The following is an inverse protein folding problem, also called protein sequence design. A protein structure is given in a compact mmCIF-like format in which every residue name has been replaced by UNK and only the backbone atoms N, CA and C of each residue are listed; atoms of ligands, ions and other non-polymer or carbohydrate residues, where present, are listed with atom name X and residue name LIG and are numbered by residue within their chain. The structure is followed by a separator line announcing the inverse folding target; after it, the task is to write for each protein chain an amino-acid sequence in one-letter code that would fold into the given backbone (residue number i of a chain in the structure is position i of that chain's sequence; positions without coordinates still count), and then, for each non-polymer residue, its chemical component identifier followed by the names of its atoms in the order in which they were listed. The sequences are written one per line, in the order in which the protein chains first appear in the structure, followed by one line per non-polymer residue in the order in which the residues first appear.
data_IF_290191499411
#
_entry.id   IF_290191499411
#
_cell.length_a   1.000
_cell.length_b   1.000
_cell.length_c   1.000
_cell.angle_alpha   90.00
_cell.angle_beta   90.00
_cell.angle_gamma   90.00
#
_symmetry.space_group_name_H-M   'P 1'
#
loop_
_entity.id
_entity.type
_entity.pdbx_description
1 polymer ?
#
# COMPACT_ATOMS: atom_id res chain seq x y z
N UNK A 1 -15.29 9.45 5.42
CA UNK A 1 -14.70 8.14 5.31
C UNK A 1 -14.20 7.71 6.06
N UNK A 2 -14.19 6.05 6.42
CA UNK A 2 -13.57 5.21 7.47
C UNK A 2 -12.31 5.14 6.86
N UNK A 3 -11.24 5.36 8.06
CA UNK A 3 -10.09 4.92 8.02
C UNK A 3 -10.04 3.18 8.18
N UNK A 4 -10.26 2.29 6.89
CA UNK A 4 -10.07 1.17 6.79
C UNK A 4 -8.73 0.74 6.93
N UNK A 5 -8.26 -0.56 7.53
CA UNK A 5 -7.42 -1.35 7.51
C UNK A 5 -7.40 -3.05 6.78
N UNK A 6 -6.48 -2.73 5.75
CA UNK A 6 -6.60 -4.17 4.81
C UNK A 6 -5.39 -5.04 5.73
N UNK A 7 -5.85 -6.30 5.79
CA UNK A 7 -5.42 -7.34 5.69
C UNK A 7 -4.42 -7.90 4.99
N UNK A 8 -3.72 -8.57 4.75
CA UNK A 8 -3.15 -9.29 3.53
C UNK A 8 -4.02 -10.19 2.56
N UNK A 9 -4.87 -10.94 3.07
CA UNK A 9 -5.73 -11.50 2.12
C UNK A 9 -6.85 -10.10 1.41
N UNK A 10 -7.32 -9.52 2.06
CA UNK A 10 -8.24 -8.27 1.11
C UNK A 10 -7.28 -7.02 0.66
N UNK A 11 -5.98 -6.77 0.93
CA UNK A 11 -4.95 -6.33 0.00
C UNK A 11 -4.38 -7.07 -1.45
N UNK A 12 -4.87 -8.66 -1.48
CA UNK A 12 -4.61 -8.98 -2.71
C UNK A 12 -5.67 -9.02 -3.01
N UNK A 13 -6.99 -9.22 -2.66
CA UNK A 13 -7.97 -8.87 -3.41
C UNK A 13 -8.35 -7.62 -4.08
N UNK A 14 -8.19 -6.87 -3.18
CA UNK A 14 -7.96 -5.50 -3.80
C UNK A 14 -6.92 -4.78 -4.50
N UNK A 15 -5.89 -5.57 -5.04
CA UNK A 15 -5.22 -5.44 -6.20
C UNK A 15 -4.48 -6.43 -6.97
N UNK A 16 -5.19 -7.30 -6.62
CA UNK A 16 -4.91 -8.41 -7.99
C UNK A 16 -3.36 -8.95 -7.54
N UNK A 17 -2.76 -8.65 -6.76
CA UNK A 17 -1.29 -9.22 -6.71
C UNK A 17 -1.26 -10.32 -5.20
N UNK A 18 -0.42 -11.24 -6.21
CA UNK A 18 -0.18 -12.42 -5.23
C UNK A 18 0.86 -12.01 -3.79
N UNK A 19 0.02 -12.38 -2.27
CA UNK A 19 1.18 -12.22 -1.26
C UNK A 19 2.92 -11.75 -1.54
N UNK A 20 3.18 -12.71 -2.18
CA UNK A 20 4.68 -12.57 -2.56
C UNK A 20 4.97 -12.08 -3.40
N UNK A 21 4.23 -11.74 -4.53
CA UNK A 21 4.26 -10.01 -5.50
C UNK A 21 4.18 -8.66 -4.31
N UNK A 22 3.52 -8.55 -3.44
CA UNK A 22 3.16 -7.58 -2.50
C UNK A 22 4.50 -7.53 -1.66
N UNK A 23 4.95 -8.42 -0.95
CA UNK A 23 6.03 -8.28 -0.77
C UNK A 23 7.55 -8.17 -1.20
N UNK A 24 7.44 -8.24 -2.84
CA UNK A 24 8.65 -8.13 -3.46
C UNK A 24 8.29 -6.72 -4.15
N UNK A 25 7.39 -5.98 -4.23
CA UNK A 25 6.78 -4.63 -4.46
C UNK A 25 7.48 -4.16 -3.18
N UNK A 26 7.21 -4.06 -1.77
CA UNK A 26 8.20 -3.68 -1.06
C UNK A 26 9.12 -3.16 -0.62
N UNK A 27 10.19 -4.78 -1.22
CA UNK A 27 11.21 -4.26 -1.04
C UNK A 27 11.52 -3.41 -2.46
N UNK A 28 10.84 -3.50 -3.49
CA UNK A 28 11.41 -2.62 -4.70
C UNK A 28 11.05 -1.10 -4.32
N UNK A 29 10.13 -0.81 -3.13
CA UNK A 29 9.80 0.94 -3.26
C UNK A 29 8.47 0.84 -3.79
N UNK A 30 7.88 -0.07 -4.49
CA UNK A 30 7.03 0.37 -5.71
C UNK A 30 5.53 -0.08 -4.73
N UNK A 31 5.42 -0.32 -3.29
CA UNK A 31 4.57 -0.76 -2.22
C UNK A 31 4.53 0.01 -0.83
N UNK A 32 3.56 0.58 -0.84
CA UNK A 32 3.92 1.30 1.14
C UNK A 32 4.11 0.00 2.05
N UNK A 33 4.99 0.31 3.05
CA UNK A 33 5.46 -0.27 3.92
C UNK A 33 3.93 -0.60 4.83
N UNK A 34 3.67 -1.83 5.65
CA UNK A 34 2.88 -2.55 6.56
C UNK A 34 2.63 -1.74 7.86
N UNK A 35 1.29 -1.24 7.95
CA UNK A 35 1.61 -1.08 9.82
C UNK A 35 1.16 -2.11 10.42
N UNK A 36 1.67 -2.35 11.67
CA UNK A 36 1.77 -3.31 12.98
C UNK A 36 0.33 -3.24 13.30
N UNK A 37 -0.65 -3.66 13.41
CA UNK A 37 -1.84 -3.74 14.47
C UNK A 37 -1.46 -4.91 15.66
N UNK A 38 -0.53 -4.94 15.49
CA UNK A 38 -0.07 -5.94 17.13
C UNK A 38 0.68 -6.80 16.53
N UNK A 39 1.10 -8.41 17.52
CA UNK A 39 2.33 -9.02 17.37
C UNK A 39 1.82 -9.98 16.17
N UNK A 40 0.90 -10.21 15.52
CA UNK A 40 0.38 -11.04 14.82
C UNK A 40 -0.16 -10.78 13.78
N UNK A 41 -0.47 -9.47 13.61
CA UNK A 41 -1.58 -8.74 12.62
C UNK A 41 -0.51 -7.54 11.86
N UNK A 42 -0.82 -7.25 10.95
CA UNK A 42 -0.32 -6.27 9.94
C UNK A 42 -1.36 -6.06 8.90
N UNK A 43 -1.05 -4.39 8.27
CA UNK A 43 -2.42 -4.11 7.25
C UNK A 43 -1.68 -2.64 6.78
N UNK A 44 -2.50 -2.45 5.74
CA UNK A 44 -2.50 -1.56 5.25
C UNK A 44 -3.44 -0.25 4.96
N UNK A 45 -3.69 1.18 5.07
CA UNK A 45 -4.69 1.94 5.31
C UNK A 45 -5.70 1.52 3.43
N UNK A 46 -6.81 1.49 3.45
CA UNK A 46 -7.58 1.20 2.45
C UNK A 46 -6.99 2.07 1.33
N UNK A 47 -7.45 3.53 2.07
CA UNK A 47 -6.71 4.77 1.04
C UNK A 47 -5.44 4.71 0.34
N UNK A 48 -4.40 3.62 0.56
CA UNK A 48 -3.38 3.73 0.37
C UNK A 48 -2.88 3.00 -1.08
N UNK A 49 -3.98 1.81 -0.85
CA UNK A 49 -3.75 0.52 -1.68
C UNK A 49 -4.72 0.89 -3.06
N UNK A 50 -5.92 1.87 -2.74
CA UNK A 50 -6.61 2.39 -3.58
C UNK A 50 -5.70 3.87 -4.58
N UNK A 51 -5.47 4.51 -3.92
CA UNK A 51 -4.35 5.21 -4.57
C UNK A 51 -2.97 4.40 -4.99
N UNK A 52 -2.58 3.30 -5.32
CA UNK A 52 -1.44 2.75 -6.19
C UNK A 52 -2.35 1.78 -7.16
N UNK A 53 -3.62 1.36 -6.97
CA UNK A 53 -4.58 0.87 -8.06
C UNK A 53 -4.56 2.17 -9.20
N UNK A 54 -5.34 3.31 -8.46
CA UNK A 54 -5.44 4.55 -9.43
C UNK A 54 -4.36 4.49 -10.09
N UNK A 55 -2.91 4.68 -10.02
CA UNK A 55 -1.95 5.20 -10.28
C UNK A 55 -1.18 3.95 -11.31
N UNK A 56 -1.57 3.08 -10.81
CA UNK A 56 -1.21 1.33 -11.38
C UNK A 56 -2.27 1.85 -13.26
N UNK A 57 -3.39 2.04 -12.70
CA UNK A 57 -4.56 1.71 -14.04
C UNK A 57 -4.14 3.27 -14.52
N UNK A 58 -3.84 4.39 -14.22
CA UNK A 58 -3.45 6.04 -14.75
C UNK A 58 -2.08 5.68 -15.44
N UNK A 59 -1.13 4.17 -15.17
CA UNK A 59 -0.32 3.98 -16.54
C UNK A 59 1.07 4.66 -15.80
N UNK A 60 1.12 4.65 -14.71
CA UNK A 60 2.46 5.40 -13.79
C UNK A 60 3.65 4.69 -13.84
N UNK A 61 4.80 5.04 -14.23
CA UNK A 61 6.29 4.34 -13.90
C UNK A 61 6.24 4.24 -12.77
N UNK A 62 7.27 3.21 -12.86
CA UNK A 62 7.54 2.66 -11.52
C UNK A 62 8.38 3.86 -10.69
N UNK A 63 8.93 4.59 -11.07
CA UNK A 63 9.38 5.79 -10.15
C UNK A 63 8.44 7.00 -9.80
N UNK A 64 7.65 7.38 -10.38
CA UNK A 64 6.36 7.85 -9.86
C UNK A 64 5.48 7.38 -8.93
N UNK A 65 5.24 6.14 -9.04
CA UNK A 65 4.81 5.17 -7.94
C UNK A 65 5.89 4.90 -6.99
N UNK A 66 7.14 5.11 -6.67
CA UNK A 66 8.01 5.21 -5.35
C UNK A 66 7.62 6.45 -4.87
N UNK A 67 7.74 7.35 -6.02
CA UNK A 67 7.21 9.02 -5.06
C UNK A 67 6.20 8.82 -4.47
N UNK A 68 5.05 8.27 -5.28
CA UNK A 68 3.65 8.26 -4.65
C UNK A 68 3.65 7.39 -3.24
N UNK A 69 4.30 6.27 -3.13
CA UNK A 69 4.33 5.45 -1.80
C UNK A 69 5.33 6.45 -1.04
N UNK A 70 6.18 7.30 -0.96
CA UNK A 70 6.89 8.02 -0.59
C UNK A 70 5.47 9.46 0.34
N UNK A 71 5.47 9.55 -0.49
CA UNK A 71 4.59 10.65 -0.05
C UNK A 71 3.28 10.01 1.02
N UNK A 72 2.82 8.67 0.31
CA UNK A 72 1.70 8.16 1.19
C UNK A 72 2.00 8.03 2.62
N UNK A 73 3.70 6.96 2.71
CA UNK A 73 3.67 6.73 4.16
C UNK A 73 4.34 8.22 4.78
N UNK A 74 4.46 9.39 4.50
CA UNK A 74 4.72 10.73 4.74
C UNK A 74 3.51 11.14 5.34
N UNK A 75 2.42 11.38 4.46
CA UNK A 75 1.43 12.15 5.00
C UNK A 75 0.88 10.94 5.85
N UNK A 76 1.06 9.22 6.15
CA UNK A 76 0.67 8.77 7.55
C UNK A 76 1.51 9.09 8.40
N UNK A 77 2.86 9.78 8.46
CA UNK A 77 3.58 10.16 9.58
C UNK A 77 2.59 11.09 10.17
N UNK A 78 2.44 12.24 9.52
CA UNK A 78 1.94 13.11 10.01
C UNK A 78 0.54 13.28 10.34
N UNK A 79 -0.36 12.45 10.37
CA UNK A 79 -1.77 12.36 10.57
C UNK A 79 -1.74 11.59 11.87
N UNK A 80 -0.40 11.60 13.29
CA UNK A 80 -0.18 10.66 14.14
C UNK A 80 0.08 12.07 14.88
#
# INVERSE_FOLDING_TARGET
MANTILRIPAAQTQSGYSRSTIYLRITQGLWPRQISLGPRAIGWPATEIEALNAARISGKTDDEIRLLVLKLESARKAAV
#
